data_IF_405849364295
#
_entry.id   IF_405849364295
#
_cell.length_a   1.000
_cell.length_b   1.000
_cell.length_c   1.000
_cell.angle_alpha   90.00
_cell.angle_beta   90.00
_cell.angle_gamma   90.00
#
_symmetry.space_group_name_H-M   'P 1'
#
loop_
_entity.id
_entity.type
_entity.pdbx_description
1 polymer ?
#
# COMPACT_ATOMS: atom_id res chain seq x y z
N UNK A 1 -11.37 -33.10 -2.17
CA UNK A 1 -11.65 -34.30 -2.20
C UNK A 1 -12.14 -35.30 -0.83
N UNK A 2 -13.40 -36.07 -0.33
CA UNK A 2 -13.52 -36.85 0.77
C UNK A 2 -11.91 -37.08 1.16
N UNK A 3 -10.84 -37.68 0.68
CA UNK A 3 -10.35 -37.94 0.94
C UNK A 3 -9.04 -36.89 1.56
N UNK A 4 -9.04 -35.60 1.49
CA UNK A 4 -8.40 -34.61 1.25
C UNK A 4 -9.07 -34.14 3.32
N UNK A 5 -10.18 -34.32 3.39
CA UNK A 5 -10.84 -34.09 4.79
C UNK A 5 -9.96 -35.09 5.98
N UNK A 6 -10.17 -36.28 5.21
CA UNK A 6 -9.36 -37.43 5.99
C UNK A 6 -7.87 -36.93 6.56
N UNK A 7 -7.10 -37.02 5.13
CA UNK A 7 -5.99 -36.46 5.09
C UNK A 7 -5.57 -35.55 6.37
N UNK A 8 -6.38 -34.54 6.49
CA UNK A 8 -6.54 -32.82 7.20
C UNK A 8 -6.61 -33.57 8.62
N UNK A 9 -7.30 -34.53 8.67
CA UNK A 9 -7.09 -35.33 10.17
C UNK A 9 -6.29 -35.94 10.48
N UNK A 10 -5.55 -36.76 9.76
CA UNK A 10 -4.90 -37.65 10.20
C UNK A 10 -3.30 -37.01 10.41
N UNK A 11 -3.09 -35.87 9.62
CA UNK A 11 -2.10 -35.09 9.78
C UNK A 11 -1.71 -34.29 11.30
N UNK A 12 -3.50 -34.28 11.77
CA UNK A 12 -3.42 -33.70 13.15
C UNK A 12 -2.48 -34.76 14.39
N UNK A 13 -2.01 -35.80 14.12
CA UNK A 13 -1.72 -36.93 14.31
C UNK A 13 -0.21 -36.72 14.30
N UNK A 14 0.41 -35.98 13.20
CA UNK A 14 1.45 -35.97 12.79
C UNK A 14 2.29 -36.51 11.65
N UNK A 15 1.43 -37.15 10.79
CA UNK A 15 1.68 -37.55 9.60
C UNK A 15 1.90 -36.88 9.02
N UNK A 16 2.62 -37.09 7.76
CA UNK A 16 2.56 -36.04 6.34
C UNK A 16 1.10 -36.30 5.77
N UNK A 17 0.97 -37.28 5.36
CA UNK A 17 -0.73 -37.51 4.70
C UNK A 17 -0.98 -38.98 5.24
N UNK A 18 -1.97 -39.66 3.80
CA UNK A 18 -2.45 -41.03 3.65
C UNK A 18 -2.70 -41.31 2.02
N UNK A 19 -2.87 -42.52 1.91
CA UNK A 19 -3.12 -42.90 0.69
C UNK A 19 -4.25 -43.55 0.48
N UNK A 20 -5.12 -43.62 -0.38
CA UNK A 20 -6.51 -44.43 -0.41
C UNK A 20 -6.74 -44.85 -1.76
N UNK A 21 -7.24 -46.16 -1.79
CA UNK A 21 -7.42 -46.71 -3.29
C UNK A 21 -8.17 -46.12 -4.14
N UNK A 22 -8.79 -44.86 -4.25
CA UNK A 22 -9.75 -44.08 -5.29
C UNK A 22 -8.57 -43.34 -5.88
N UNK A 23 -7.30 -43.10 -5.42
CA UNK A 23 -5.97 -42.37 -5.94
C UNK A 23 -4.90 -43.17 -6.04
N UNK A 24 -5.04 -44.57 -6.26
CA UNK A 24 -4.45 -45.79 -6.30
C UNK A 24 -4.80 -46.63 -7.54
N UNK A 25 -3.71 -46.76 -8.30
CA UNK A 25 -2.19 -47.05 -8.10
C UNK A 25 -1.85 -45.48 -8.99
N UNK A 26 -0.90 -45.59 -8.45
CA UNK A 26 -0.54 -44.15 -8.10
C UNK A 26 0.80 -43.93 -6.96
N UNK A 27 1.52 -42.80 -7.15
CA UNK A 27 2.56 -42.70 -6.02
C UNK A 27 4.02 -43.88 -6.11
N UNK A 28 4.02 -44.48 -7.39
CA UNK A 28 5.02 -45.65 -7.04
C UNK A 28 3.95 -47.17 -6.92
N UNK A 29 3.20 -46.79 -6.39
CA UNK A 29 2.09 -48.41 -5.85
C UNK A 29 1.87 -49.06 -7.25
N UNK A 30 1.89 -50.26 -7.71
CA UNK A 30 1.65 -50.66 -8.65
C UNK A 30 0.36 -51.94 -8.47
N UNK A 31 -0.24 -52.00 -9.23
CA UNK A 31 -1.87 -52.61 -9.28
C UNK A 31 -1.95 -53.95 -8.80
N UNK A 32 -0.90 -55.11 -9.06
CA UNK A 32 -0.56 -55.87 -8.28
C UNK A 32 -0.21 -55.97 -6.79
N UNK A 33 0.40 -54.71 -6.53
CA UNK A 33 0.49 -54.03 -4.66
C UNK A 33 -1.51 -53.78 -4.44
N UNK A 34 -1.48 -53.28 -5.29
CA UNK A 34 -2.86 -52.85 -4.56
C UNK A 34 -4.38 -54.50 -4.52
N UNK A 35 -4.16 -54.91 -5.37
CA UNK A 35 -4.70 -56.04 -5.41
C UNK A 35 -4.29 -57.27 -4.27
N UNK A 36 -3.35 -56.81 -3.81
CA UNK A 36 -2.53 -58.28 -3.08
C UNK A 36 -3.19 -57.78 -1.71
N UNK A 37 -3.24 -55.94 -1.61
CA UNK A 37 -3.67 -55.16 -0.29
C UNK A 37 -5.07 -55.75 0.09
N UNK A 38 -5.91 -55.65 -1.06
CA UNK A 38 -7.56 -56.04 -1.20
C UNK A 38 -8.19 -57.58 -1.05
N UNK A 39 -7.18 -58.44 -1.26
CA UNK A 39 -7.10 -60.15 -0.90
C UNK A 39 -6.60 -59.94 0.30
N UNK A 40 -5.33 -59.69 1.04
CA UNK A 40 -5.26 -59.58 2.27
C UNK A 40 -6.03 -58.86 3.22
N UNK A 41 -6.83 -58.06 2.96
CA UNK A 41 -8.38 -57.32 3.62
C UNK A 41 -8.96 -57.91 3.59
N UNK A 42 -9.32 -58.81 2.54
CA UNK A 42 -10.47 -59.54 2.37
C UNK A 42 -11.84 -58.18 1.91
N UNK A 43 -11.64 -57.65 1.39
CA UNK A 43 -12.77 -55.89 1.12
C UNK A 43 -13.19 -56.61 -0.38
N UNK A 44 -14.23 -56.24 -0.36
CA UNK A 44 -15.53 -56.04 -1.45
C UNK A 44 -15.39 -55.52 -2.38
N UNK A 45 -15.97 -55.11 -3.56
CA UNK A 45 -15.97 -53.78 -4.58
C UNK A 45 -16.66 -52.61 -3.96
N UNK A 46 -16.94 -52.09 -3.23
CA UNK A 46 -17.68 -51.51 -2.55
C UNK A 46 -16.58 -50.62 -1.17
N UNK A 47 -15.90 -51.66 -1.34
CA UNK A 47 -14.64 -51.03 0.09
C UNK A 47 -13.52 -50.01 -0.16
N UNK A 48 -13.28 -49.60 0.23
CA UNK A 48 -11.88 -48.64 -0.04
C UNK A 48 -11.22 -48.73 1.40
N UNK A 49 -9.87 -48.71 0.92
CA UNK A 49 -8.61 -49.19 1.60
C UNK A 49 -8.00 -47.43 1.76
N UNK A 50 -7.70 -47.15 3.05
CA UNK A 50 -7.14 -46.76 3.72
C UNK A 50 -5.56 -46.68 3.90
N UNK A 51 -4.47 -46.00 3.47
CA UNK A 51 -2.89 -47.08 4.12
C UNK A 51 -2.09 -45.40 4.45
N UNK A 52 -1.82 -45.63 6.00
CA UNK A 52 -0.95 -44.31 6.80
C UNK A 52 0.51 -45.22 6.79
N UNK A 53 1.57 -44.33 6.09
CA UNK A 53 2.88 -44.99 6.42
C UNK A 53 3.81 -44.38 7.12
N UNK A 54 3.92 -44.49 8.47
CA UNK A 54 4.69 -43.92 9.56
C UNK A 54 5.05 -45.03 10.70
N UNK A 55 6.13 -44.44 11.69
CA UNK A 55 6.35 -45.71 13.04
C UNK A 55 5.05 -45.73 13.28
N UNK A 56 4.90 -47.35 13.88
CA UNK A 56 3.35 -47.91 13.82
C UNK A 56 2.59 -47.17 15.30
N UNK A 57 3.00 -46.35 16.15
CA UNK A 57 2.39 -45.61 17.36
C UNK A 57 1.26 -44.45 16.32
N UNK A 58 2.03 -43.57 15.52
CA UNK A 58 1.98 -42.30 15.18
C UNK A 58 0.78 -43.11 14.25
N UNK A 59 1.09 -44.15 13.67
CA UNK A 59 0.36 -44.77 11.88
C UNK A 59 -1.14 -44.91 12.48
N UNK A 60 -0.92 -45.55 14.10
CA UNK A 60 -2.31 -46.22 14.67
C UNK A 60 -3.22 -45.05 14.81
N UNK A 61 -2.31 -44.18 15.84
CA UNK A 61 -3.47 -43.09 15.97
C UNK A 61 -3.83 -42.05 15.02
N UNK A 62 -2.77 -41.91 13.78
CA UNK A 62 -3.59 -40.95 12.57
C UNK A 62 -4.83 -42.05 12.02
N UNK A 63 -4.35 -43.28 11.87
CA UNK A 63 -5.67 -44.78 11.54
C UNK A 63 -7.23 -44.00 12.38
N UNK A 64 -6.91 -43.64 13.99
CA UNK A 64 -8.21 -44.01 14.58
C UNK A 64 -8.66 -43.00 14.56
N UNK A 65 -8.25 -41.74 14.08
CA UNK A 65 -8.56 -40.59 13.77
C UNK A 65 -9.03 -40.44 12.61
N UNK A 66 -8.93 -41.07 11.20
CA UNK A 66 -9.30 -41.50 9.96
C UNK A 66 -10.68 -42.26 10.08
N UNK A 67 -10.21 -43.33 11.23
CA UNK A 67 -11.69 -43.86 10.94
C UNK A 67 -12.63 -43.25 11.96
N UNK A 68 -12.57 -42.55 12.81
CA UNK A 68 -13.40 -41.09 13.21
C UNK A 68 -14.45 -40.35 12.16
N UNK A 69 -13.14 -39.73 11.51
CA UNK A 69 -13.66 -38.83 10.69
C UNK A 69 -14.61 -39.49 9.61
N UNK A 70 -14.11 -40.84 8.83
CA UNK A 70 -15.05 -41.64 8.22
C UNK A 70 -16.20 -41.84 8.73
N UNK A 71 -16.80 -42.48 9.66
CA UNK A 71 -17.64 -42.55 10.29
C UNK A 71 -18.74 -41.55 10.56
N UNK A 72 -18.26 -40.40 10.67
CA UNK A 72 -19.21 -39.33 11.06
C UNK A 72 -19.31 -38.59 9.91
N UNK A 73 -18.68 -39.28 8.27
CA UNK A 73 -18.98 -38.41 7.11
C UNK A 73 -20.60 -39.34 7.04
N UNK A 74 -20.64 -40.30 7.35
CA UNK A 74 -22.52 -41.16 7.08
C UNK A 74 -23.74 -40.17 8.13
N UNK A 75 -22.83 -39.30 9.03
CA UNK A 75 -24.14 -38.54 9.70
C UNK A 75 -24.27 -37.07 9.14
N UNK A 76 -23.25 -36.90 8.08
CA UNK A 76 -23.35 -35.52 7.08
C UNK A 76 -21.90 -34.94 7.13
N UNK A 77 -22.13 -33.62 7.33
CA UNK A 77 -20.95 -32.48 7.35
C UNK A 77 -20.81 -31.89 8.81
N UNK A 78 -20.17 -32.33 9.52
CA UNK A 78 -19.38 -31.96 10.78
C UNK A 78 -19.21 -30.54 11.36
N UNK A 79 -19.64 -30.09 12.44
CA UNK A 79 -19.37 -28.72 13.23
C UNK A 79 -17.96 -28.72 13.57
N UNK A 80 -17.29 -28.01 12.94
CA UNK A 80 -15.92 -27.65 12.82
C UNK A 80 -14.93 -26.30 12.64
N UNK A 81 -13.62 -26.05 12.92
CA UNK A 81 -13.20 -25.26 12.63
C UNK A 81 -11.90 -25.38 11.91
N UNK A 82 -12.38 -24.34 10.09
CA UNK A 82 -11.44 -24.72 9.69
C UNK A 82 -10.93 -23.44 9.35
N UNK A 83 -10.02 -23.39 8.72
CA UNK A 83 -8.59 -22.19 8.29
C UNK A 83 -9.13 -21.94 6.33
N UNK A 84 -9.18 -20.63 6.54
CA UNK A 84 -9.32 -20.17 4.90
C UNK A 84 -7.84 -20.30 4.29
N UNK A 85 -7.75 -21.01 3.06
CA UNK A 85 -6.75 -21.26 2.08
C UNK A 85 -6.52 -19.88 0.92
N UNK A 86 -5.76 -19.61 -0.03
CA UNK A 86 -5.19 -18.57 -0.76
C UNK A 86 -6.34 -19.08 -2.19
N UNK A 87 -7.10 -19.90 -1.96
CA UNK A 87 -7.89 -20.64 -3.43
C UNK A 87 -8.84 -20.44 -2.75
N UNK A 88 -9.53 -19.66 -1.94
CA UNK A 88 -11.06 -19.54 -1.39
C UNK A 88 -11.47 -20.48 -0.95
N UNK A 89 -11.14 -21.78 -0.74
CA UNK A 89 -10.89 -23.46 -0.15
C UNK A 89 -10.55 -23.18 1.19
N UNK A 90 -11.27 -23.83 2.08
CA UNK A 90 -11.02 -24.15 3.69
C UNK A 90 -10.47 -25.59 4.02
N UNK A 91 -9.94 -25.72 5.27
CA UNK A 91 -9.08 -27.19 5.42
C UNK A 91 -9.12 -27.13 7.02
N UNK A 92 -9.56 -28.49 7.52
CA UNK A 92 -9.58 -28.53 9.09
C UNK A 92 -8.54 -28.54 9.58
N UNK A 93 -8.83 -27.54 11.10
CA UNK A 93 -8.28 -27.18 12.03
C UNK A 93 -7.97 -27.49 13.58
N UNK A 94 -9.31 -27.56 14.07
CA UNK A 94 -9.84 -28.27 14.79
C UNK A 94 -10.71 -28.57 15.06
N UNK A 95 -11.93 -29.45 15.92
CA UNK A 95 -12.94 -29.19 16.46
C UNK A 95 -13.77 -28.07 16.63
N UNK A 96 -14.71 -27.60 16.89
CA UNK A 96 -15.06 -26.46 17.22
C UNK A 96 -15.06 -26.26 18.96
N UNK A 97 -14.77 -25.11 19.36
CA UNK A 97 -14.61 -24.95 20.78
C UNK A 97 -16.05 -25.27 21.54
N UNK A 98 -15.71 -25.49 22.72
CA UNK A 98 -16.95 -25.94 23.46
C UNK A 98 -17.74 -25.01 23.86
N UNK A 99 -18.78 -24.89 24.54
CA UNK A 99 -19.20 -24.04 25.39
C UNK A 99 -18.15 -23.48 26.56
N UNK A 100 -17.96 -22.00 26.34
CA UNK A 100 -17.14 -21.25 26.97
C UNK A 100 -17.81 -21.05 28.66
N UNK A 101 -17.62 -21.35 29.51
CA UNK A 101 -17.97 -20.98 30.89
C UNK A 101 -17.42 -20.40 31.38
N UNK A 102 -18.35 -19.23 31.57
CA UNK A 102 -18.23 -17.83 32.70
C UNK A 102 -18.60 -17.77 33.54
N UNK A 103 -18.29 -16.89 34.01
CA UNK A 103 -18.29 -16.35 35.70
C UNK A 103 -18.30 -14.91 35.87
N UNK A 104 -18.67 -14.27 36.67
CA UNK A 104 -18.06 -12.86 36.80
C UNK A 104 -16.67 -12.63 37.31
N UNK A 105 -16.42 -12.17 36.57
CA UNK A 105 -14.85 -10.99 37.03
C UNK A 105 -14.91 -10.48 38.55
N UNK A 106 -14.49 -10.84 39.15
CA UNK A 106 -14.63 -10.21 40.79
C UNK A 106 -13.32 -9.24 41.08
N UNK A 107 -12.47 -8.82 40.01
CA UNK A 107 -11.20 -8.21 40.91
C UNK A 107 -11.74 -7.00 39.79
N UNK A 108 -11.97 -6.83 38.89
CA UNK A 108 -12.59 -5.70 38.12
C UNK A 108 -14.24 -4.87 38.50
N UNK A 109 -14.19 -4.11 39.58
CA UNK A 109 -15.32 -3.01 40.14
C UNK A 109 -16.36 -3.07 38.42
N UNK A 110 -17.33 -3.01 38.69
CA UNK A 110 -18.50 -2.56 37.69
C UNK A 110 -17.95 -1.40 37.57
N UNK A 111 -17.99 -1.01 35.86
CA UNK A 111 -18.08 0.11 35.75
C UNK A 111 -19.15 0.98 34.71
N UNK A 112 -19.69 1.76 35.70
CA UNK A 112 -20.85 2.52 35.16
C UNK A 112 -20.33 3.82 34.07
N UNK A 113 -21.33 3.25 32.91
CA UNK A 113 -21.00 4.15 31.99
C UNK A 113 -21.86 5.22 32.16
N UNK A 114 -22.06 6.83 32.49
CA UNK A 114 -22.86 7.91 32.59
C UNK A 114 -22.68 8.69 30.91
N UNK A 115 -24.38 8.65 31.25
CA UNK A 115 -24.62 9.99 29.60
C UNK A 115 -23.77 11.07 29.75
N UNK A 116 -23.34 11.80 30.75
CA UNK A 116 -21.81 12.85 30.97
C UNK A 116 -20.91 12.59 30.29
N UNK A 117 -20.70 10.95 30.07
CA UNK A 117 -19.01 10.22 29.47
C UNK A 117 -19.52 10.17 27.72
N UNK A 118 -20.53 9.25 27.87
CA UNK A 118 -21.39 9.40 26.30
C UNK A 118 -21.40 10.63 25.46
N UNK A 119 -21.86 11.75 25.83
CA UNK A 119 -22.51 12.79 25.33
C UNK A 119 -21.30 13.19 24.75
N UNK A 120 -20.18 13.58 25.15
CA UNK A 120 -19.02 14.53 24.73
C UNK A 120 -18.41 13.15 23.30
N UNK A 121 -17.94 12.52 24.11
CA UNK A 121 -17.82 11.04 22.87
C UNK A 121 -18.71 11.02 21.74
N UNK A 122 -20.02 10.77 21.80
CA UNK A 122 -20.96 10.76 20.56
C UNK A 122 -20.93 12.19 19.86
N UNK A 123 -20.97 12.97 20.42
CA UNK A 123 -20.90 14.81 19.51
C UNK A 123 -19.34 14.90 19.31
N UNK A 124 -18.22 13.96 19.37
CA UNK A 124 -17.22 14.02 18.97
C UNK A 124 -16.83 13.32 18.39
N UNK A 125 -17.34 12.40 17.41
CA UNK A 125 -17.08 10.89 16.52
C UNK A 125 -16.32 11.41 15.17
N UNK A 126 -15.55 10.97 14.90
CA UNK A 126 -14.62 11.07 14.15
C UNK A 126 -15.01 10.95 12.72
N UNK A 127 -15.02 11.77 11.24
CA UNK A 127 -16.24 11.34 10.06
C UNK A 127 -15.90 10.32 9.76
N UNK A 128 -16.36 9.17 8.74
CA UNK A 128 -16.06 8.20 8.19
C UNK A 128 -14.72 8.02 6.78
N UNK A 129 -14.30 7.55 6.60
CA UNK A 129 -13.29 7.64 5.54
C UNK A 129 -14.36 7.96 4.60
N UNK A 130 -15.38 7.66 3.82
CA UNK A 130 -16.25 7.69 2.86
C UNK A 130 -16.69 9.45 2.51
N UNK A 131 -17.22 9.74 4.45
CA UNK A 131 -17.28 11.39 4.10
C UNK A 131 -16.12 12.11 4.29
N UNK A 132 -15.42 11.98 4.50
CA UNK A 132 -14.36 13.00 5.07
C UNK A 132 -13.53 12.97 3.16
N UNK A 133 -13.55 11.91 2.20
CA UNK A 133 -13.17 11.44 1.26
C UNK A 133 -13.89 12.95 0.05
N UNK A 134 -15.16 12.79 0.57
CA UNK A 134 -16.02 13.42 -0.20
C UNK A 134 -15.93 15.12 0.30
N UNK A 135 -15.77 15.12 1.48
CA UNK A 135 -15.65 16.44 2.36
C UNK A 135 -13.96 17.32 1.59
N UNK A 136 -13.04 16.32 1.86
CA UNK A 136 -11.37 16.95 1.12
C UNK A 136 -11.51 17.22 -0.13
N UNK A 137 -12.35 16.29 -0.78
CA UNK A 137 -12.81 16.73 -2.17
C UNK A 137 -13.38 18.02 -2.79
N UNK A 138 -14.37 18.35 -2.25
CA UNK A 138 -15.46 19.42 -2.18
C UNK A 138 -14.90 20.25 -1.59
N UNK A 139 -13.93 20.60 -0.36
CA UNK A 139 -13.46 21.92 0.15
C UNK A 139 -11.95 21.90 0.11
N UNK A 140 -10.89 20.84 -0.82
CA UNK A 140 -9.91 21.32 -1.34
C UNK A 140 -10.09 21.31 -2.24
N UNK A 141 -11.01 21.04 -3.58
CA UNK A 141 -11.06 20.81 -5.00
C UNK A 141 -10.12 20.33 -5.75
N UNK A 142 -9.55 19.11 -4.90
CA UNK A 142 -9.33 18.13 -5.02
C UNK A 142 -9.44 16.55 -6.08
N UNK A 143 -8.74 16.11 -6.88
CA UNK A 143 -9.10 14.84 -7.87
C UNK A 143 -9.59 13.99 -6.88
N UNK A 144 -10.48 12.69 -7.23
CA UNK A 144 -10.57 12.30 -6.70
C UNK A 144 -10.32 11.04 -6.24
N UNK A 145 -8.95 10.77 -7.04
CA UNK A 145 -7.97 9.97 -6.83
C UNK A 145 -7.03 10.36 -5.61
N UNK A 146 -6.52 11.98 -5.52
CA UNK A 146 -5.72 12.28 -4.62
C UNK A 146 -6.24 12.14 -3.50
N UNK A 147 -7.94 12.31 -3.08
CA UNK A 147 -9.04 12.66 -1.88
C UNK A 147 -8.85 11.03 -1.71
N UNK A 148 -9.43 9.59 -2.40
CA UNK A 148 -9.49 8.97 -1.96
C UNK A 148 -8.02 8.24 -1.62
N UNK A 149 -7.04 8.59 -2.20
CA UNK A 149 -5.61 8.37 -1.94
C UNK A 149 -4.96 8.80 -0.22
N UNK A 150 -5.48 10.18 0.06
CA UNK A 150 -5.01 10.99 1.68
C UNK A 150 -6.06 10.05 2.22
N UNK A 151 -7.40 10.02 2.32
CA UNK A 151 -7.94 8.94 3.28
C UNK A 151 -7.41 7.35 3.50
N UNK A 152 -7.51 6.73 2.59
CA UNK A 152 -7.09 5.31 2.65
C UNK A 152 -5.11 5.21 3.17
N UNK A 153 -4.63 6.16 3.05
CA UNK A 153 -3.28 6.06 3.82
C UNK A 153 -3.20 6.40 5.39
N UNK A 154 -4.55 6.96 5.75
CA UNK A 154 -4.57 7.92 7.18
C UNK A 154 -3.61 8.92 7.18
N UNK A 155 -3.44 9.84 5.85
CA UNK A 155 -3.15 10.92 5.63
C UNK A 155 -3.70 12.57 5.89
N UNK A 156 -5.34 12.38 6.64
CA UNK A 156 -6.13 13.33 6.06
C UNK A 156 -5.40 14.33 7.86
N UNK A 157 -5.58 13.94 8.21
CA UNK A 157 -5.57 14.84 9.35
C UNK A 157 -3.95 15.19 9.50
N UNK A 158 -2.79 15.35 9.04
CA UNK A 158 -1.47 15.48 8.50
C UNK A 158 -1.46 16.95 7.36
N UNK A 159 -2.47 16.31 6.12
CA UNK A 159 -2.59 17.25 5.17
C UNK A 159 -3.86 18.36 5.58
N UNK A 160 -4.81 18.24 6.57
CA UNK A 160 -5.62 19.46 6.98
C UNK A 160 -4.48 20.54 8.02
N UNK A 161 -3.67 19.60 8.89
CA UNK A 161 -2.81 20.44 9.52
C UNK A 161 -1.88 21.16 8.58
N UNK A 162 -1.17 20.90 8.06
CA UNK A 162 -0.28 21.14 7.28
C UNK A 162 -0.95 22.42 6.56
N UNK A 163 -2.11 22.56 5.59
CA UNK A 163 -2.63 23.44 5.26
C UNK A 163 -3.21 24.44 6.06
N UNK A 164 -3.29 24.12 7.51
CA UNK A 164 -3.66 25.15 8.67
C UNK A 164 -2.57 25.57 8.79
N UNK A 165 -1.42 25.63 8.85
CA UNK A 165 -0.04 26.21 9.04
C UNK A 165 0.74 26.84 7.95
N UNK A 166 0.31 26.50 6.83
CA UNK A 166 0.98 27.27 4.97
C UNK A 166 -0.11 27.39 4.33
N UNK A 167 0.10 28.44 3.92
CA UNK A 167 -1.12 28.43 2.48
C UNK A 167 -0.34 28.52 0.36
N UNK A 168 -0.30 26.83 0.67
CA UNK A 168 0.16 26.63 -0.24
C UNK A 168 -0.97 25.91 -1.58
N UNK A 169 -0.99 25.91 -2.49
CA UNK A 169 -2.06 25.11 -2.97
C UNK A 169 -2.32 23.36 -2.46
N UNK A 170 -3.49 23.24 -2.41
CA UNK A 170 -3.62 21.99 -1.62
C UNK A 170 -3.31 20.78 -2.22
N UNK A 171 -3.40 21.00 -3.77
CA UNK A 171 -3.36 19.90 -4.52
C UNK A 171 -1.76 19.92 -4.41
N UNK A 172 -0.72 20.43 -4.43
CA UNK A 172 0.71 20.33 -4.44
C UNK A 172 0.92 19.91 -2.89
N UNK A 173 0.71 19.85 -2.01
CA UNK A 173 0.07 19.39 -0.29
C UNK A 173 -0.18 17.46 -0.72
N UNK A 174 -1.07 17.13 -1.05
CA UNK A 174 -1.71 16.51 -1.84
C UNK A 174 -0.73 15.74 -2.00
N UNK A 175 0.04 15.92 -3.31
CA UNK A 175 0.42 15.25 -4.65
C UNK A 175 1.65 14.62 -3.78
N UNK A 176 2.32 15.63 -3.08
CA UNK A 176 3.96 15.57 -2.05
C UNK A 176 3.65 14.33 -1.19
N UNK A 177 2.64 14.70 -0.01
CA UNK A 177 2.00 13.33 0.42
C UNK A 177 2.01 11.74 -0.47
N UNK A 178 1.31 12.15 -0.86
CA UNK A 178 0.74 10.67 -1.77
C UNK A 178 1.77 10.18 -2.81
N UNK A 179 2.31 10.43 -3.41
CA UNK A 179 3.40 10.98 -4.62
C UNK A 179 4.50 10.75 -4.61
N UNK A 180 5.24 11.60 -4.03
CA UNK A 180 6.75 11.83 -3.46
C UNK A 180 7.35 11.17 -2.47
N UNK A 181 6.86 11.02 -0.88
CA UNK A 181 7.31 10.59 -0.25
C UNK A 181 7.48 8.39 -0.57
N UNK A 182 5.95 8.86 -1.17
CA UNK A 182 6.71 7.37 -1.78
C UNK A 182 7.46 6.95 -3.03
N UNK A 183 7.85 7.84 -3.58
CA UNK A 183 8.57 7.18 -4.64
C UNK A 183 10.12 7.82 -4.23
N UNK A 184 10.28 9.08 -3.28
CA UNK A 184 11.68 8.67 -2.26
C UNK A 184 11.45 7.63 -1.50
N UNK A 185 10.96 6.89 -0.81
CA UNK A 185 10.84 5.50 -0.31
C UNK A 185 11.43 4.68 -0.89
N UNK A 186 10.66 4.56 -2.35
CA UNK A 186 11.30 3.61 -3.63
C UNK A 186 12.67 3.78 -4.17
N UNK A 187 13.18 4.64 -3.82
CA UNK A 187 14.60 5.55 -4.28
C UNK A 187 15.59 5.08 -3.00
N UNK A 188 15.26 4.50 -2.16
CA UNK A 188 16.02 4.12 -0.84
C UNK A 188 16.27 5.38 -0.35
N UNK A 189 15.18 6.46 0.48
CA UNK A 189 15.47 7.66 0.95
C UNK A 189 14.66 7.51 2.16
N UNK A 190 15.79 7.55 3.39
CA UNK A 190 14.51 7.75 4.72
C UNK A 190 13.49 8.47 4.56
N UNK A 191 12.03 8.57 4.32
CA UNK A 191 11.13 9.61 5.01
C UNK A 191 10.36 9.72 5.91
N UNK A 192 11.27 9.06 7.19
CA UNK A 192 10.91 9.37 8.61
C UNK A 192 11.11 10.44 8.85
N UNK A 193 12.35 11.01 8.50
CA UNK A 193 13.02 12.44 8.37
C UNK A 193 11.93 13.95 8.37
N UNK A 194 10.85 13.58 7.18
CA UNK A 194 9.94 14.46 6.76
C UNK A 194 8.64 14.59 7.51
N UNK A 195 8.52 14.64 8.81
CA UNK A 195 8.13 14.90 10.16
C UNK A 195 6.82 16.11 9.59
N UNK A 196 6.03 16.85 10.20
CA UNK A 196 4.90 17.60 9.98
C UNK A 196 6.22 19.17 10.35
N UNK A 197 6.81 19.13 11.29
CA UNK A 197 7.19 20.85 11.08
C UNK A 197 8.19 20.49 9.83
N UNK A 198 9.06 19.42 9.19
CA UNK A 198 10.01 19.58 8.29
C UNK A 198 9.13 20.18 6.87
N UNK A 199 8.07 19.46 6.94
CA UNK A 199 7.09 19.70 5.79
C UNK A 199 6.80 21.41 5.81
N UNK A 200 6.38 21.60 7.00
CA UNK A 200 5.64 23.03 7.27
C UNK A 200 7.28 24.13 6.79
N UNK A 201 8.20 23.68 6.89
CA UNK A 201 9.49 24.62 6.34
C UNK A 201 9.79 24.75 4.96
N UNK A 202 9.43 23.53 4.52
CA UNK A 202 9.27 23.05 2.69
C UNK A 202 8.86 24.17 2.20
N UNK A 203 7.04 23.66 2.57
CA UNK A 203 6.04 24.42 2.15
C UNK A 203 6.20 25.90 2.33
N UNK A 204 6.50 26.66 3.47
CA UNK A 204 6.93 27.74 3.80
C UNK A 204 7.86 28.61 2.52
N UNK A 205 8.77 27.59 1.93
CA UNK A 205 9.71 28.56 1.06
C UNK A 205 8.85 28.40 -0.27
N UNK A 206 7.85 27.79 -0.77
CA UNK A 206 7.09 27.64 -1.37
C UNK A 206 6.18 28.79 -1.39
N UNK A 207 5.73 29.05 -0.34
CA UNK A 207 4.77 30.32 0.09
C UNK A 207 5.53 31.40 -0.30
N UNK A 208 6.62 31.65 0.26
CA UNK A 208 7.57 32.84 0.39
C UNK A 208 7.76 32.87 -1.45
N UNK A 209 7.84 31.73 -2.11
CA UNK A 209 8.08 32.25 -3.40
C UNK A 209 9.56 32.17 -3.70
N UNK A 210 10.11 31.27 -2.78
CA UNK A 210 11.94 31.49 -2.85
C UNK A 210 11.84 29.56 -3.75
N UNK A 211 11.08 29.21 -3.76
CA UNK A 211 11.16 27.72 -4.65
C UNK A 211 10.13 27.24 -5.42
N UNK A 212 10.08 26.99 -7.08
CA UNK A 212 9.51 26.77 -7.42
C UNK A 212 8.52 25.67 -6.85
N UNK A 213 7.62 24.92 -7.41
CA UNK A 213 6.31 23.59 -7.14
C UNK A 213 7.27 22.02 -7.77
N UNK A 214 8.05 22.42 -9.16
CA UNK A 214 9.18 21.71 -9.00
C UNK A 214 10.07 21.49 -8.66
N UNK A 215 10.99 22.03 -7.78
CA UNK A 215 11.73 22.04 -7.13
C UNK A 215 11.57 20.76 -5.82
N UNK A 216 10.79 21.18 -5.69
CA UNK A 216 9.81 20.68 -4.05
C UNK A 216 10.36 19.21 -3.82
N UNK A 217 10.47 18.01 -5.06
CA UNK A 217 11.15 16.99 -4.67
C UNK A 217 12.53 16.89 -4.40
N UNK A 218 13.26 18.09 -5.51
CA UNK A 218 14.80 17.83 -5.37
C UNK A 218 15.32 18.51 -3.90
N UNK A 219 14.60 19.84 -3.60
CA UNK A 219 14.75 19.87 -2.01
C UNK A 219 14.83 18.87 -0.98
N UNK A 220 13.72 18.27 -0.91
CA UNK A 220 13.48 16.79 -0.46
C UNK A 220 14.40 15.98 -0.85
N UNK A 221 15.45 15.70 -1.31
CA UNK A 221 16.25 15.13 -1.99
C UNK A 221 17.48 15.67 -1.02
N UNK A 222 17.79 16.83 -1.34
CA UNK A 222 18.98 17.53 -0.79
C UNK A 222 18.91 17.57 0.68
N UNK A 223 17.42 17.86 1.44
CA UNK A 223 17.21 17.93 3.33
C UNK A 223 17.57 16.71 3.11
N UNK A 224 17.23 15.23 2.73
CA UNK A 224 17.44 13.90 2.87
C UNK A 224 18.97 13.52 3.38
N UNK A 225 19.99 14.34 2.71
CA UNK A 225 21.20 13.98 2.49
C UNK A 225 21.90 14.74 3.98
N UNK A 226 21.17 15.92 4.58
CA UNK A 226 21.38 16.60 5.57
C UNK A 226 20.19 16.95 6.51
N UNK A 227 19.78 16.12 7.42
CA UNK A 227 18.67 16.08 7.92
C UNK A 227 18.59 17.27 9.15
N UNK A 228 19.73 17.47 9.78
CA UNK A 228 20.13 18.34 10.73
C UNK A 228 19.96 19.82 10.36
N UNK A 229 20.65 19.77 9.46
CA UNK A 229 20.48 21.09 8.40
C UNK A 229 18.93 21.93 8.25
N UNK A 230 18.90 23.59 8.25
CA UNK A 230 18.04 24.49 8.04
C UNK A 230 17.36 24.00 6.67
N UNK A 231 16.41 24.25 6.09
CA UNK A 231 15.77 23.62 5.02
C UNK A 231 16.13 24.81 3.87
N UNK A 232 15.90 26.46 4.19
CA UNK A 232 16.54 27.27 3.84
C UNK A 232 18.04 27.57 3.17
N UNK A 233 18.87 27.08 4.46
CA UNK A 233 20.18 26.37 3.45
C UNK A 233 20.27 25.61 2.77
N UNK A 234 19.67 24.45 2.82
CA UNK A 234 19.81 23.31 1.88
C UNK A 234 19.46 23.87 0.55
N UNK A 235 18.44 24.51 0.37
CA UNK A 235 17.84 25.22 -0.81
C UNK A 235 18.54 26.02 -1.84
N UNK A 236 19.69 26.68 -0.48
CA UNK A 236 20.74 27.74 -1.40
C UNK A 236 21.90 26.96 -1.69
N UNK A 237 21.61 26.10 -1.30
CA UNK A 237 23.49 25.86 -0.79
C UNK A 237 23.58 24.36 -2.60
N UNK A 238 22.12 24.06 -2.56
CA UNK A 238 21.79 23.10 -3.74
C UNK A 238 21.38 24.30 -5.18
N UNK A 239 21.43 25.06 -4.75
CA UNK A 239 20.93 26.33 -6.19
C UNK A 239 19.84 26.11 -6.38
N UNK A 240 18.47 25.64 -5.80
CA UNK A 240 17.17 25.17 -5.76
C UNK A 240 16.27 26.67 -5.73
N UNK A 241 16.74 27.59 -5.40
CA UNK A 241 16.21 29.02 -5.18
C UNK A 241 15.97 29.53 -6.56
N UNK A 242 14.76 30.30 -6.37
CA UNK A 242 14.18 30.95 -7.42
C UNK A 242 14.94 32.07 -7.87
N UNK A 243 15.13 32.36 -9.36
CA UNK A 243 16.30 33.43 -9.83
C UNK A 243 14.60 34.71 -10.07
N UNK A 244 15.46 35.85 -10.36
CA UNK A 244 14.90 37.19 -10.29
C UNK A 244 14.34 36.92 -11.93
N UNK A 245 13.08 37.43 -11.83
CA UNK A 245 12.54 37.42 -13.28
C UNK A 245 13.15 38.18 -14.29
N UNK A 246 14.51 39.13 -14.25
CA UNK A 246 15.33 39.88 -14.89
C UNK A 246 16.37 39.11 -15.01
N UNK A 247 16.94 38.20 -14.05
CA UNK A 247 18.22 37.06 -14.51
C UNK A 247 17.21 36.17 -15.30
N UNK A 248 16.15 35.85 -14.87
CA UNK A 248 15.39 34.57 -16.04
C UNK A 248 15.44 35.19 -17.94
N UNK A 249 15.01 36.21 -17.81
CA UNK A 249 14.77 36.91 -18.70
C UNK A 249 16.12 36.90 -19.83
N UNK A 250 17.61 37.28 -18.85
CA UNK A 250 18.17 37.16 -19.39
C UNK A 250 18.63 36.32 -20.11
N UNK A 251 18.67 34.84 -18.98
CA UNK A 251 19.34 33.43 -19.89
C UNK A 251 18.36 32.97 -20.92
N UNK A 252 16.77 33.55 -20.96
CA UNK A 252 16.06 33.30 -22.20
C UNK A 252 16.60 33.88 -23.66
N UNK A 253 16.61 34.99 -23.62
CA UNK A 253 17.34 35.45 -24.54
C UNK A 253 18.84 35.36 -25.01
N UNK A 254 19.73 34.89 -23.85
CA UNK A 254 20.52 33.84 -24.36
C UNK A 254 20.47 32.81 -25.51
N UNK A 255 19.82 32.02 -24.28
CA UNK A 255 19.33 31.15 -25.56
C UNK A 255 18.33 30.83 -26.91
N UNK A 256 17.61 31.99 -26.56
CA UNK A 256 16.71 32.76 -28.22
C UNK A 256 18.00 33.04 -29.14
N UNK A 257 18.71 33.84 -28.49
CA UNK A 257 20.22 34.09 -29.56
C UNK A 257 21.09 33.09 -30.77
N UNK A 258 21.49 32.23 -29.18
CA UNK A 258 21.85 31.14 -29.81
C UNK A 258 20.99 30.21 -30.66
N UNK A 259 19.74 30.15 -30.67
CA UNK A 259 18.82 29.25 -31.64
C UNK A 259 17.65 30.55 -32.62
N UNK A 260 18.72 31.22 -32.53
CA UNK A 260 17.13 32.65 -33.33
C UNK A 260 17.64 32.44 -35.16
N UNK A 261 17.90 31.12 -35.49
CA UNK A 261 17.79 30.56 -36.65
C UNK A 261 16.46 29.54 -36.81
N UNK A 262 16.45 28.94 -35.97
CA UNK A 262 15.28 27.84 -35.21
C UNK A 262 14.12 28.46 -35.30
N UNK A 263 14.19 30.03 -34.43
CA UNK A 263 12.94 30.60 -34.51
C UNK A 263 12.49 31.43 -36.06
N UNK A 264 13.32 31.59 -36.56
CA UNK A 264 13.31 32.42 -37.84
C UNK A 264 12.68 31.00 -39.02
N UNK A 265 13.28 30.19 -38.27
CA UNK A 265 12.19 29.10 -39.82
C UNK A 265 11.20 28.23 -39.05
N UNK A 266 11.24 28.42 -37.96
CA UNK A 266 9.56 27.61 -37.05
C UNK A 266 8.79 28.38 -36.61
N UNK A 267 9.19 29.72 -36.12
CA UNK A 267 7.84 31.10 -35.65
C UNK A 267 7.83 30.10 -34.25
N UNK A 268 6.35 30.27 -34.05
CA UNK A 268 5.53 29.87 -33.18
C UNK A 268 5.58 28.42 -32.58
N UNK A 269 6.35 27.59 -33.70
CA UNK A 269 6.13 26.70 -33.69
C UNK A 269 7.78 26.33 -33.06
N UNK A 270 8.86 26.92 -32.56
CA UNK A 270 10.22 26.68 -32.14
C UNK A 270 9.85 26.71 -30.41
N UNK A 271 8.43 27.24 -30.03
CA UNK A 271 8.41 27.24 -28.95
C UNK A 271 8.41 25.88 -27.58
N UNK A 272 8.19 24.94 -27.74
CA UNK A 272 8.19 23.48 -27.14
C UNK A 272 9.57 23.49 -27.16
N UNK A 273 10.62 23.45 -28.19
CA UNK A 273 12.73 23.28 -27.87
C UNK A 273 12.60 24.32 -27.20
N UNK A 274 12.51 24.96 -27.19
CA UNK A 274 12.86 26.67 -26.37
C UNK A 274 12.25 26.67 -24.99
N UNK A 275 11.25 26.45 -24.94
CA UNK A 275 10.89 25.71 -22.92
C UNK A 275 11.82 24.35 -22.72
N UNK A 276 11.84 23.47 -23.34
CA UNK A 276 12.75 22.24 -23.33
C UNK A 276 14.03 22.86 -22.52
N UNK A 277 14.83 23.77 -23.43
CA UNK A 277 16.33 23.97 -23.77
C UNK A 277 15.87 24.86 -22.20
N UNK A 278 15.28 26.10 -22.48
CA UNK A 278 15.05 27.10 -20.73
C UNK A 278 15.15 26.28 -19.82
N UNK A 279 13.87 25.31 -19.84
CA UNK A 279 13.75 24.48 -18.42
C UNK A 279 14.91 23.42 -17.77
N UNK A 280 15.49 22.87 -18.92
CA UNK A 280 16.57 22.34 -18.52
C UNK A 280 18.22 23.32 -17.93
N UNK A 281 17.94 24.48 -18.87
CA UNK A 281 19.37 25.34 -18.49
C UNK A 281 18.82 26.10 -16.95
N UNK A 282 17.60 26.24 -16.52
CA UNK A 282 17.34 26.40 -15.53
C UNK A 282 16.79 25.59 -14.21
N UNK A 283 16.96 24.18 -14.40
CA UNK A 283 16.67 23.12 -13.66
C UNK A 283 15.39 23.64 -12.28
N UNK A 284 14.63 24.30 -12.54
CA UNK A 284 13.45 24.03 -11.55
C UNK A 284 13.90 25.78 -10.73
N UNK A 285 15.05 26.38 -10.94
CA UNK A 285 15.20 28.00 -11.06
C UNK A 285 14.48 29.15 -10.76
N UNK A 286 13.05 28.66 -12.01
CA UNK A 286 12.06 29.78 -12.38
C UNK A 286 11.08 29.03 -12.58
N UNK A 287 9.59 29.45 -12.15
CA UNK A 287 8.38 29.02 -12.16
C UNK A 287 7.73 28.81 -13.83
N UNK A 288 7.35 27.79 -14.50
CA UNK A 288 7.05 27.04 -15.31
C UNK A 288 6.37 28.22 -16.31
N UNK A 289 5.60 28.93 -15.64
CA UNK A 289 4.19 29.64 -16.27
C UNK A 289 5.24 30.96 -16.68
N UNK A 290 5.91 31.94 -15.86
CA UNK A 290 6.87 32.89 -16.29
C UNK A 290 7.82 32.17 -17.31
N UNK A 291 8.15 31.14 -17.43
CA UNK A 291 9.33 30.82 -18.41
C UNK A 291 8.54 30.89 -19.79
N UNK A 292 7.13 30.08 -19.80
CA UNK A 292 6.58 30.29 -20.77
C UNK A 292 6.06 31.62 -21.34
N UNK A 293 5.71 32.24 -19.92
CA UNK A 293 5.57 33.61 -20.91
C UNK A 293 6.86 34.50 -21.42
N UNK A 294 7.99 34.27 -20.50
CA UNK A 294 8.88 34.76 -21.30
C UNK A 294 9.29 34.46 -22.61
N UNK A 295 9.84 33.00 -22.82
CA UNK A 295 9.58 32.52 -24.20
C UNK A 295 8.70 32.70 -24.94
N UNK A 296 7.78 33.03 -24.83
CA UNK A 296 6.64 33.91 -25.90
C UNK A 296 6.79 34.84 -26.17
N UNK A 297 6.67 35.90 -25.43
CA UNK A 297 7.37 37.36 -25.50
C UNK A 297 8.78 37.72 -26.41
N UNK A 298 9.90 36.27 -26.47
CA UNK A 298 11.10 36.57 -26.65
C UNK A 298 10.83 36.24 -28.18
N UNK A 299 10.24 35.18 -28.82
CA UNK A 299 9.97 34.68 -29.90
C UNK A 299 9.22 35.75 -30.81
N UNK A 300 8.24 36.46 -29.97
CA UNK A 300 7.47 37.21 -30.38
C UNK A 300 8.73 38.72 -31.13
N UNK A 301 9.21 38.98 -30.49
CA UNK A 301 10.27 39.86 -30.18
C UNK A 301 11.52 39.85 -31.66
N UNK A 302 11.70 38.07 -32.17
CA UNK A 302 12.58 37.81 -33.17
C UNK A 302 11.73 37.75 -34.28
N UNK A 303 10.50 37.96 -34.41
CA UNK A 303 9.52 37.52 -35.79
C UNK A 303 9.53 39.05 -36.26
#
# INVERSE_FOLDING_TARGET
RFGTELSSYAKKMGVSGLFHTDELPAYGIQEDEVNAMKEFLKIGPQDAIIIVAHDEDVAVNALNEVIRRANMAFDGVVEETRKALDDGNTEYMRPLPTANRMYLETDIPLFQITDDMVEPIKNNLPELPDEKKERIKAEYKLSEDLANQIVRRLLGDTFESLLSKVKVDPTTVASVLVSDLRDLRREGIDVSIFDEDKLVEIFSLLEDGKISKDAIKDLMIAVSKKPDADVNDVAEEANLTLLSEDAVRDIIHEIATQNESMIKERQMGAMGPLMGMSMKKLKGKADGSLVNKIVREEIQSLL
#
